data_IF_116981343582
#
_entry.id   IF_116981343582
#
_cell.length_a   1.000
_cell.length_b   1.000
_cell.length_c   1.000
_cell.angle_alpha   90.00
_cell.angle_beta   90.00
_cell.angle_gamma   90.00
#
_symmetry.space_group_name_H-M   'P 1'
#
loop_
_entity.id
_entity.type
_entity.pdbx_description
1 polymer ?
#
# COMPACT_ATOMS: atom_id res chain seq x y z
N UNK A 1 10.63 -59.56 59.59
CA UNK A 1 11.37 -59.30 58.73
C UNK A 1 10.78 -58.38 57.81
N UNK A 2 9.96 -57.25 57.82
CA UNK A 2 9.18 -56.33 57.00
C UNK A 2 10.07 -55.76 56.19
N UNK A 3 10.29 -56.01 54.77
CA UNK A 3 10.33 -55.15 53.54
C UNK A 3 9.62 -53.69 52.76
N UNK A 4 9.59 -52.07 53.17
CA UNK A 4 9.36 -51.43 52.83
C UNK A 4 9.31 -50.82 51.20
N UNK A 5 7.75 -51.00 50.94
CA UNK A 5 8.22 -50.67 49.48
C UNK A 5 7.88 -49.45 49.54
N UNK A 6 8.87 -48.59 49.09
CA UNK A 6 8.82 -47.22 48.12
C UNK A 6 7.55 -46.77 46.80
N UNK A 7 7.11 -46.14 46.86
CA UNK A 7 6.02 -45.11 45.76
C UNK A 7 6.63 -44.26 46.23
N UNK A 8 7.37 -44.21 44.10
CA UNK A 8 7.78 -42.78 44.12
C UNK A 8 6.53 -42.37 42.95
N UNK A 9 6.16 -40.85 44.06
CA UNK A 9 4.82 -39.93 43.40
C UNK A 9 6.27 -39.23 42.13
N UNK A 10 5.17 -39.15 40.69
CA UNK A 10 6.20 -38.76 40.16
C UNK A 10 5.07 -37.13 39.87
N UNK A 11 5.27 -36.35 40.07
CA UNK A 11 4.96 -34.89 39.77
C UNK A 11 4.67 -34.57 37.97
N UNK A 12 3.46 -34.81 37.48
CA UNK A 12 3.37 -34.39 36.36
C UNK A 12 3.28 -32.80 36.18
N UNK A 13 4.32 -32.03 35.42
CA UNK A 13 4.23 -30.77 35.44
C UNK A 13 3.26 -30.60 34.55
N UNK A 14 2.21 -30.09 34.38
CA UNK A 14 1.50 -29.84 33.16
C UNK A 14 1.67 -28.00 32.67
N UNK A 15 2.52 -28.13 31.77
CA UNK A 15 2.79 -26.74 30.55
C UNK A 15 1.84 -26.03 29.88
N UNK A 16 1.39 -25.31 30.70
CA UNK A 16 0.01 -24.67 30.57
C UNK A 16 0.61 -23.85 29.18
N UNK A 17 0.73 -23.88 28.21
CA UNK A 17 1.04 -22.80 27.07
C UNK A 17 -0.47 -22.10 26.67
N UNK A 18 -0.14 -21.08 27.51
CA UNK A 18 -0.94 -19.82 27.48
C UNK A 18 -0.74 -19.12 25.99
N UNK A 19 -1.54 -19.13 24.95
CA UNK A 19 -1.25 -18.53 23.70
C UNK A 19 -1.74 -17.17 23.76
N UNK A 20 -0.75 -16.90 22.76
CA UNK A 20 -0.96 -14.83 23.15
C UNK A 20 -2.49 -14.40 22.91
N UNK A 21 -2.28 -13.85 24.00
CA UNK A 21 -4.11 -12.84 23.67
C UNK A 21 -3.75 -11.62 22.71
N UNK A 22 -4.31 -11.39 21.84
CA UNK A 22 -3.86 -10.22 20.86
C UNK A 22 -3.90 -8.85 21.59
N UNK A 23 -3.25 -8.13 21.74
CA UNK A 23 -3.21 -6.79 22.29
C UNK A 23 -4.19 -6.09 21.85
N UNK A 24 -5.35 -5.59 22.08
CA UNK A 24 -6.09 -5.17 21.38
C UNK A 24 -6.01 -3.45 21.79
N UNK A 25 -5.73 -2.53 21.24
CA UNK A 25 -5.25 -0.84 21.46
C UNK A 25 -6.78 -0.61 21.44
N UNK A 26 -6.45 0.80 22.41
CA UNK A 26 -7.69 1.64 22.83
C UNK A 26 -8.82 1.83 21.87
N UNK A 27 -8.14 1.27 20.51
CA UNK A 27 -9.34 1.69 19.46
C UNK A 27 -10.22 0.60 18.70
N UNK A 28 -10.03 -0.71 19.16
CA UNK A 28 -10.27 -2.29 19.04
C UNK A 28 -9.92 -2.61 17.34
N UNK A 29 -8.77 -1.41 17.14
CA UNK A 29 -8.02 -2.21 15.67
C UNK A 29 -7.11 -3.03 16.01
N UNK A 30 -6.67 -4.26 15.67
CA UNK A 30 -5.35 -5.26 16.13
C UNK A 30 -4.24 -4.45 15.57
N UNK A 31 -3.44 -4.66 16.39
CA UNK A 31 -1.81 -4.78 15.48
C UNK A 31 -1.33 -5.47 14.51
N UNK A 32 -0.44 -4.77 13.24
CA UNK A 32 -0.49 -5.70 12.59
C UNK A 32 0.41 -7.37 13.00
N UNK A 33 0.82 -8.46 12.97
CA UNK A 33 1.61 -9.21 13.57
C UNK A 33 3.09 -9.40 13.10
N UNK A 34 3.04 -8.68 11.62
CA UNK A 34 4.38 -7.81 11.61
C UNK A 34 5.20 -7.16 12.67
N UNK A 35 4.31 -6.29 13.21
CA UNK A 35 4.84 -5.44 14.11
C UNK A 35 4.37 -5.36 15.47
N UNK A 36 3.89 -6.39 16.13
CA UNK A 36 3.53 -6.91 16.80
C UNK A 36 4.55 -6.74 18.51
N UNK A 37 4.55 -6.52 19.58
CA UNK A 37 5.19 -6.51 20.14
C UNK A 37 6.44 -5.31 20.04
N UNK A 38 6.64 -4.57 18.87
CA UNK A 38 7.67 -3.99 18.66
C UNK A 38 7.42 -2.58 18.99
N UNK A 39 6.21 -2.14 19.94
CA UNK A 39 6.23 -0.84 20.41
C UNK A 39 5.42 0.12 19.58
N UNK A 40 5.18 0.25 18.12
CA UNK A 40 4.21 0.56 17.19
C UNK A 40 2.14 0.80 17.83
N UNK A 41 2.17 2.26 17.43
CA UNK A 41 1.25 2.92 17.88
C UNK A 41 0.41 2.92 16.66
N UNK A 42 -1.12 3.06 16.35
CA UNK A 42 -1.78 3.20 15.60
C UNK A 42 -2.36 4.98 15.56
N UNK A 43 -1.52 5.48 14.42
CA UNK A 43 -1.62 7.10 14.10
C UNK A 43 -2.47 7.26 13.22
N UNK A 44 -2.83 6.44 12.51
CA UNK A 44 -4.05 6.74 11.29
C UNK A 44 -4.74 5.70 11.28
N UNK A 45 -5.97 6.28 11.46
CA UNK A 45 -6.70 4.62 10.46
C UNK A 45 -8.11 5.21 9.89
N UNK A 46 -7.80 5.11 8.39
CA UNK A 46 -8.61 5.57 8.01
C UNK A 46 -9.66 3.99 7.05
N UNK A 47 -10.77 4.28 7.97
CA UNK A 47 -11.37 3.13 7.74
C UNK A 47 -12.81 3.69 6.92
N UNK A 48 -12.88 3.28 5.48
CA UNK A 48 -13.99 3.61 4.75
C UNK A 48 -15.43 3.03 4.86
N UNK A 49 -15.28 2.16 5.79
CA UNK A 49 -16.69 1.49 6.19
C UNK A 49 -16.70 2.32 7.42
N UNK A 50 -16.32 2.79 7.72
CA UNK A 50 -16.58 3.47 9.47
C UNK A 50 -15.81 5.12 9.49
N UNK A 51 -15.14 5.44 9.72
CA UNK A 51 -15.01 6.55 10.01
C UNK A 51 -14.71 7.98 8.88
N UNK A 52 -15.03 6.98 7.10
CA UNK A 52 -14.64 8.10 5.94
C UNK A 52 -15.45 7.28 5.26
N UNK A 53 -16.91 7.89 5.50
CA UNK A 53 -18.05 7.57 4.84
C UNK A 53 -18.78 7.75 3.68
N UNK A 54 -18.31 9.45 3.20
CA UNK A 54 -18.61 10.19 2.18
C UNK A 54 -17.76 10.95 1.82
N UNK A 55 -17.77 11.77 0.82
CA UNK A 55 -17.24 13.00 0.04
C UNK A 55 -16.63 13.95 1.21
N UNK A 56 -17.44 14.62 1.81
CA UNK A 56 -17.00 15.68 3.04
C UNK A 56 -15.83 14.82 3.81
N UNK A 57 -16.25 13.99 4.34
CA UNK A 57 -14.84 13.06 4.97
C UNK A 57 -13.62 12.86 4.59
N UNK A 58 -13.91 12.79 3.49
CA UNK A 58 -12.72 12.58 2.58
C UNK A 58 -12.02 13.54 2.29
N UNK A 59 -12.26 14.83 1.89
CA UNK A 59 -11.75 16.05 1.49
C UNK A 59 -10.87 16.41 3.20
N UNK A 60 -11.86 16.29 4.21
CA UNK A 60 -10.35 16.38 5.37
C UNK A 60 -9.35 15.66 5.28
N UNK A 61 -9.35 14.70 5.08
CA UNK A 61 -8.14 13.87 5.32
C UNK A 61 -7.12 13.67 3.86
N UNK A 62 -7.57 13.67 2.20
CA UNK A 62 -7.69 13.88 1.01
C UNK A 62 -7.60 15.08 0.49
N UNK A 63 -6.56 14.85 -0.63
CA UNK A 63 -6.96 16.02 -1.93
C UNK A 63 -6.69 14.38 -2.74
N UNK A 64 -7.10 14.86 -3.60
CA UNK A 64 -7.28 13.95 -5.03
C UNK A 64 -6.36 14.58 -6.43
N UNK A 65 -5.32 15.00 -6.27
CA UNK A 65 -4.47 15.47 -6.97
C UNK A 65 -3.23 14.64 -6.57
N UNK A 66 -1.92 15.11 -7.67
CA UNK A 66 -0.80 14.98 -6.84
C UNK A 66 -0.39 16.55 -6.18
N UNK A 67 0.49 16.14 -5.52
CA UNK A 67 1.37 17.46 -4.89
C UNK A 67 2.02 18.54 -5.93
N UNK A 68 2.37 18.02 -7.35
CA UNK A 68 3.22 18.54 -8.06
C UNK A 68 1.98 19.70 -8.25
N UNK A 69 2.83 21.13 -9.27
CA UNK A 69 1.98 21.91 -9.77
C UNK A 69 0.85 22.54 -8.75
N UNK A 70 1.65 22.69 -7.78
CA UNK A 70 0.30 23.19 -6.51
C UNK A 70 -0.93 22.20 -6.27
N UNK A 71 -0.42 21.24 -6.10
CA UNK A 71 -1.59 20.14 -6.11
C UNK A 71 -2.73 20.40 -7.08
N UNK A 72 -2.28 20.22 -8.42
CA UNK A 72 -3.00 20.46 -9.83
C UNK A 72 -2.77 19.44 -10.64
N UNK A 73 -2.39 18.91 -10.38
CA UNK A 73 -1.32 17.80 -11.51
C UNK A 73 -2.62 16.95 -11.43
N UNK A 74 -3.11 16.54 -12.40
CA UNK A 74 -4.40 15.54 -12.46
C UNK A 74 -3.44 14.26 -13.36
N UNK A 75 -2.21 13.84 -13.79
CA UNK A 75 -1.79 12.79 -13.96
C UNK A 75 -0.37 13.04 -14.24
N UNK A 76 0.26 12.18 -14.57
CA UNK A 76 1.72 11.51 -14.88
C UNK A 76 2.42 10.98 -16.39
N UNK A 77 3.38 11.77 -16.31
CA UNK A 77 3.88 11.41 -18.16
C UNK A 77 2.68 10.77 -19.25
N UNK A 78 2.94 9.76 -19.49
CA UNK A 78 2.06 9.03 -20.62
C UNK A 78 0.79 8.44 -19.91
N UNK A 79 0.21 8.93 -18.61
CA UNK A 79 -0.87 8.10 -17.97
C UNK A 79 -1.80 8.39 -18.63
N UNK A 80 -3.26 7.90 -19.11
CA UNK A 80 -4.29 7.97 -19.72
C UNK A 80 -5.51 8.50 -19.18
N UNK A 81 -5.78 8.28 -18.11
CA UNK A 81 -6.17 9.28 -17.06
C UNK A 81 -6.02 10.18 -16.61
N UNK A 82 -7.27 11.58 -16.37
CA UNK A 82 -7.09 12.40 -15.73
C UNK A 82 -7.94 11.77 -14.21
N UNK A 83 -7.20 12.42 -12.84
CA UNK A 83 -8.13 12.60 -11.48
C UNK A 83 -8.85 13.42 -11.94
N UNK A 84 -10.20 13.16 -11.21
CA UNK A 84 -11.42 13.66 -10.96
C UNK A 84 -12.16 13.68 -9.81
N UNK A 85 -12.96 14.57 -9.10
CA UNK A 85 -13.42 14.24 -8.35
C UNK A 85 -15.13 13.60 -7.80
N UNK A 86 -15.58 13.41 -6.88
CA UNK A 86 -17.02 13.06 -6.74
C UNK A 86 -16.90 11.47 -7.50
N UNK A 87 -17.51 11.65 -8.99
CA UNK A 87 -17.89 10.56 -9.22
C UNK A 87 -17.01 9.35 -9.86
N UNK A 88 -15.60 9.86 -9.34
CA UNK A 88 -14.52 8.82 -9.03
C UNK A 88 -14.56 8.56 -7.75
N UNK A 89 -14.71 8.78 -6.44
CA UNK A 89 -14.54 8.06 -5.35
C UNK A 89 -16.14 8.36 -5.21
N UNK A 90 -16.68 6.57 -5.24
CA UNK A 90 -17.60 5.73 -4.61
C UNK A 90 -17.89 5.41 -3.54
N UNK A 91 -18.53 5.52 -2.55
CA UNK A 91 -18.66 5.24 -1.22
C UNK A 91 -19.75 3.79 -1.80
N UNK A 92 -19.43 2.35 -0.81
CA UNK A 92 -20.35 1.49 -0.89
C UNK A 92 -19.95 0.68 0.53
N UNK A 93 -20.85 -0.29 -0.16
CA UNK A 93 -20.65 -1.48 1.47
C UNK A 93 -19.32 -2.09 1.69
N UNK A 94 -18.42 -2.22 0.31
CA UNK A 94 -17.43 -2.42 0.53
C UNK A 94 -16.36 -1.18 1.16
N UNK A 95 -16.57 -0.15 1.46
CA UNK A 95 -15.63 0.74 1.53
C UNK A 95 -15.44 1.71 0.51
N UNK A 96 -14.54 2.36 0.12
CA UNK A 96 -14.06 3.66 -0.64
C UNK A 96 -13.92 2.63 -2.24
N UNK A 97 -14.39 2.60 -2.98
CA UNK A 97 -13.87 2.53 -4.59
C UNK A 97 -13.21 3.81 -5.80
N UNK A 98 -12.04 3.87 -5.82
CA UNK A 98 -11.52 4.83 -6.79
C UNK A 98 -11.98 4.04 -7.97
N UNK A 99 -12.65 4.95 -8.64
CA UNK A 99 -13.40 4.19 -10.28
C UNK A 99 -12.33 4.96 -11.56
N UNK A 100 -12.24 4.23 -11.96
CA UNK A 100 -11.92 4.40 -13.86
C UNK A 100 -13.04 4.46 -14.47
N UNK A 101 -13.41 5.65 -15.46
CA UNK A 101 -14.58 5.52 -16.17
C UNK A 101 -14.36 5.77 -17.41
N UNK A 102 -14.90 5.30 -18.78
CA UNK A 102 -14.11 5.98 -20.19
C UNK A 102 -15.31 7.28 -20.42
N UNK A 103 -14.87 8.24 -20.18
CA UNK A 103 -15.95 9.57 -20.61
C UNK A 103 -15.54 10.01 -22.05
N UNK A 104 -14.42 9.99 -22.90
CA UNK A 104 -14.00 10.22 -24.55
C UNK A 104 -13.60 9.38 -25.16
N UNK A 105 -13.85 8.03 -24.67
CA UNK A 105 -12.72 6.45 -25.21
C UNK A 105 -11.44 6.22 -24.54
N UNK A 106 -11.25 5.36 -25.41
CA UNK A 106 -9.91 4.59 -25.18
C UNK A 106 -8.75 5.50 -25.59
N UNK A 107 -8.28 6.34 -25.17
CA UNK A 107 -7.57 6.83 -25.21
C UNK A 107 -6.34 7.95 -24.62
N UNK A 108 -5.81 8.44 -24.51
CA UNK A 108 -4.87 9.11 -24.07
C UNK A 108 -6.09 10.39 -23.90
N UNK A 109 -6.23 10.79 -22.44
CA UNK A 109 -7.25 12.09 -21.93
C UNK A 109 -8.48 11.63 -22.04
N UNK A 110 -8.64 10.27 -22.63
CA UNK A 110 -10.71 9.96 -22.82
C UNK A 110 -11.15 9.01 -21.93
N UNK A 111 -10.10 8.82 -20.04
CA UNK A 111 -10.37 8.49 -19.15
C UNK A 111 -10.29 9.26 -18.26
N UNK A 112 -11.35 8.80 -17.14
CA UNK A 112 -11.19 10.09 -15.81
C UNK A 112 -11.02 8.46 -14.67
N UNK A 113 -10.20 9.07 -13.46
CA UNK A 113 -10.02 8.02 -12.46
C UNK A 113 -9.95 9.13 -11.19
N UNK A 114 -9.89 8.08 -10.00
CA UNK A 114 -9.56 8.30 -9.08
C UNK A 114 -8.35 8.27 -7.95
N UNK A 115 -8.30 8.91 -7.14
CA UNK A 115 -6.73 8.88 -6.58
C UNK A 115 -6.60 10.09 -5.14
N UNK A 116 -6.10 9.43 -4.20
CA UNK A 116 -6.04 9.88 -2.64
C UNK A 116 -4.30 10.36 -2.55
N UNK A 117 -4.28 11.58 -2.07
CA UNK A 117 -2.92 11.83 -1.33
C UNK A 117 -3.65 12.18 0.18
N UNK A 118 -2.98 11.88 1.31
CA UNK A 118 -3.39 12.31 2.37
C UNK A 118 -2.58 13.54 3.11
N UNK A 119 -3.74 14.31 3.51
CA UNK A 119 -3.17 15.55 3.93
C UNK A 119 -2.27 15.07 4.91
N UNK A 120 -2.41 14.62 5.85
CA UNK A 120 -1.11 14.06 6.71
C UNK A 120 -0.10 13.80 6.43
N UNK A 121 1.07 13.73 6.65
CA UNK A 121 2.54 13.12 6.43
C UNK A 121 3.22 12.75 7.64
N UNK A 122 3.94 11.66 7.36
CA UNK A 122 4.79 11.00 8.26
C UNK A 122 6.08 10.69 7.89
N UNK A 123 7.08 10.10 8.40
CA UNK A 123 8.46 9.82 8.51
C UNK A 123 8.83 8.35 9.14
N UNK A 124 8.88 7.21 8.62
CA UNK A 124 9.14 6.16 8.89
C UNK A 124 7.70 5.50 9.87
N UNK A 125 7.47 4.07 10.25
CA UNK A 125 6.11 3.24 10.43
C UNK A 125 5.67 2.03 9.51
N UNK A 126 4.89 1.93 9.94
CA UNK A 126 4.62 0.45 9.29
C UNK A 126 3.15 1.04 8.23
N UNK A 127 2.98 1.19 7.05
CA UNK A 127 2.00 1.66 6.13
C UNK A 127 1.26 0.81 5.68
N UNK A 128 -0.08 0.62 5.75
CA UNK A 128 -0.66 -0.93 5.37
C UNK A 128 -1.89 -0.29 4.42
N UNK A 129 -2.25 -1.19 3.37
CA UNK A 129 -3.92 -1.06 2.97
C UNK A 129 -4.27 -1.85 3.06
N UNK A 130 -5.82 -2.27 2.83
CA UNK A 130 -6.74 -3.31 2.63
C UNK A 130 -7.32 -2.74 1.53
N UNK A 131 -6.75 -3.61 -0.05
CA UNK A 131 -7.58 -3.46 -1.36
C UNK A 131 -8.00 -4.69 -1.49
N UNK A 132 -8.72 -4.04 -2.79
CA UNK A 132 -9.11 -5.14 -4.02
C UNK A 132 -8.97 -4.72 -5.36
N UNK A 133 -8.37 -5.36 -5.89
CA UNK A 133 -7.64 -4.52 -7.49
C UNK A 133 -8.51 -5.09 -8.69
N UNK A 134 -8.71 -4.16 -9.44
CA UNK A 134 -9.89 -4.56 -10.67
C UNK A 134 -8.67 -5.36 -11.53
N UNK A 135 -9.54 -6.19 -12.26
CA UNK A 135 -8.65 -6.78 -13.45
C UNK A 135 -8.81 -5.98 -14.75
N UNK A 136 -7.88 -6.41 -15.80
CA UNK A 136 -7.78 -5.95 -16.92
C UNK A 136 -7.03 -5.25 -17.42
N UNK A 137 -6.69 -5.46 -18.84
CA UNK A 137 -5.25 -4.43 -19.52
C UNK A 137 -5.53 -3.50 -19.17
N UNK A 138 -4.43 -2.50 -19.26
CA UNK A 138 -4.08 -1.13 -19.02
C UNK A 138 -4.41 -0.59 -17.93
N UNK A 139 -4.55 -1.56 -16.77
CA UNK A 139 -5.12 -0.97 -15.36
C UNK A 139 -3.50 -1.14 -14.42
N UNK A 140 -3.72 -0.08 -13.08
CA UNK A 140 -2.59 0.01 -12.86
C UNK A 140 -2.73 0.75 -11.36
N UNK A 141 -3.10 -0.19 -10.44
CA UNK A 141 -3.70 0.22 -9.43
C UNK A 141 -2.09 0.20 -8.03
N UNK A 142 -1.98 1.44 -7.71
CA UNK A 142 -0.55 1.58 -6.59
C UNK A 142 -1.41 2.24 -5.23
N UNK A 143 -0.42 2.04 -4.34
CA UNK A 143 -0.26 2.02 -3.09
C UNK A 143 1.09 2.90 -2.55
N UNK A 144 1.13 4.08 -2.47
CA UNK A 144 3.02 4.26 -2.13
C UNK A 144 3.20 5.97 -1.69
N UNK A 145 4.36 5.83 -1.30
CA UNK A 145 4.84 7.19 -0.34
C UNK A 145 5.28 8.01 -0.98
N UNK A 146 5.42 9.21 -1.23
CA UNK A 146 5.82 10.32 -1.66
C UNK A 146 6.17 11.89 -0.80
N UNK A 147 7.44 12.15 -1.01
CA UNK A 147 8.25 13.27 -0.41
C UNK A 147 7.32 14.48 -0.21
N UNK A 148 6.51 15.09 1.05
CA UNK A 148 5.79 16.50 1.24
C UNK A 148 6.53 17.57 0.79
N UNK A 149 7.88 17.67 0.54
CA UNK A 149 8.47 18.91 -0.09
C UNK A 149 8.25 18.95 -2.01
N UNK A 150 7.70 18.46 -2.29
CA UNK A 150 7.46 18.12 -3.69
C UNK A 150 9.25 17.94 -4.47
N UNK A 151 9.81 17.55 -3.93
CA UNK A 151 10.94 16.55 -5.18
C UNK A 151 11.23 15.84 -4.84
N UNK A 152 10.62 14.76 -6.29
CA UNK A 152 11.16 13.68 -6.14
C UNK A 152 12.71 13.29 -7.20
N UNK A 153 13.16 12.47 -6.58
CA UNK A 153 13.30 11.19 -5.82
C UNK A 153 13.31 11.67 -4.29
N UNK A 154 12.86 10.69 -3.12
CA UNK A 154 12.55 9.20 -3.55
C UNK A 154 11.44 9.14 -3.59
N UNK A 155 11.35 7.84 -3.73
CA UNK A 155 9.68 6.99 -3.39
C UNK A 155 9.67 5.76 -2.84
N UNK A 156 8.77 5.43 -1.95
CA UNK A 156 8.39 3.74 -2.15
C UNK A 156 7.30 3.49 -2.25
N UNK A 157 7.27 2.40 -3.35
CA UNK A 157 6.01 1.90 -4.18
C UNK A 157 5.43 0.49 -2.66
N UNK A 158 4.72 0.74 -2.10
CA UNK A 158 4.50 -0.24 -1.20
C UNK A 158 3.42 -1.54 -2.08
N UNK A 159 3.00 -0.98 -3.10
CA UNK A 159 2.08 -1.99 -4.04
C UNK A 159 1.61 -1.50 -5.54
N UNK A 160 1.84 -2.00 -6.32
CA UNK A 160 1.79 -2.19 -7.83
C UNK A 160 1.31 -3.09 -8.28
N UNK A 161 0.13 -2.82 -9.01
CA UNK A 161 -0.58 -4.28 -9.87
C UNK A 161 -0.90 -4.11 -11.30
N UNK A 162 -0.04 -4.21 -12.07
CA UNK A 162 -0.47 -4.02 -13.72
C UNK A 162 -0.46 -5.23 -14.48
N UNK A 163 -1.65 -5.51 -15.10
CA UNK A 163 -2.22 -6.29 -16.16
C UNK A 163 -2.24 -5.92 -17.49
N UNK A 164 -0.73 -6.53 -18.27
CA UNK A 164 -0.48 -5.39 -19.40
C UNK A 164 -1.14 -6.77 -20.72
N UNK A 165 -1.70 -7.83 -20.15
CA UNK A 165 -2.59 -8.73 -21.04
C UNK A 165 -1.48 -9.69 -21.63
N UNK A 166 0.00 -9.81 -20.84
CA UNK A 166 0.82 -10.49 -21.33
C UNK A 166 1.25 -11.32 -20.25
N UNK A 167 0.74 -11.89 -19.34
CA UNK A 167 1.30 -12.30 -18.33
C UNK A 167 0.01 -12.38 -16.89
N UNK A 168 -0.37 -13.55 -16.39
CA UNK A 168 -1.51 -13.25 -14.91
C UNK A 168 -0.19 -11.69 -14.21
N UNK A 169 -0.24 -10.75 -14.62
CA UNK A 169 0.60 -9.68 -13.80
C UNK A 169 -0.11 -9.47 -12.61
N UNK A 170 -0.85 -9.19 -12.88
CA UNK A 170 -2.17 -9.08 -11.67
C UNK A 170 -1.82 -9.64 -10.28
N UNK A 171 -1.80 -11.36 -10.53
CA UNK A 171 -1.13 -12.07 -9.43
C UNK A 171 0.42 -12.09 -9.04
N UNK A 172 0.80 -10.58 -9.27
CA UNK A 172 2.03 -10.14 -8.60
C UNK A 172 1.65 -8.87 -8.17
N UNK A 173 2.61 -8.79 -7.09
CA UNK A 173 2.88 -7.12 -6.92
C UNK A 173 3.91 -6.42 -7.12
N UNK A 174 4.06 -5.55 -7.89
CA UNK A 174 5.75 -4.58 -7.54
C UNK A 174 5.64 -4.00 -6.72
N UNK A 175 7.20 -3.85 -6.76
CA UNK A 175 7.61 -2.98 -5.06
C UNK A 175 8.85 -2.06 -5.99
N UNK A 176 9.13 -0.59 -5.34
CA UNK A 176 10.26 0.08 -6.03
C UNK A 176 10.04 0.87 -4.44
N UNK A 177 11.74 0.80 -4.00
CA UNK A 177 12.44 1.41 -2.73
C UNK A 177 12.61 2.64 -2.68
N UNK A 178 12.44 3.22 -3.87
CA UNK A 178 12.99 4.38 -4.99
C UNK A 178 14.20 4.75 -5.79
N UNK A 179 14.50 5.86 -5.59
CA UNK A 179 15.47 6.32 -6.36
C UNK A 179 16.34 6.54 -5.91
N UNK A 180 17.65 6.48 -5.34
CA UNK A 180 18.96 7.44 -4.39
C UNK A 180 19.43 8.26 -4.76
N UNK A 181 19.98 8.60 -4.73
CA UNK A 181 21.17 10.40 -5.16
C UNK A 181 21.80 10.10 -6.28
N UNK A 182 22.02 10.95 -6.94
CA UNK A 182 22.71 10.93 -8.24
C UNK A 182 24.21 10.31 -8.07
N UNK A 183 24.30 11.15 -7.10
CA UNK A 183 25.86 10.75 -6.77
C UNK A 183 26.50 9.51 -6.33
N UNK A 184 25.16 8.74 -5.97
CA UNK A 184 25.53 7.03 -5.38
C UNK A 184 25.07 6.19 -6.41
N UNK A 185 24.94 6.29 -7.56
CA UNK A 185 24.11 5.65 -8.69
C UNK A 185 24.89 4.37 -8.48
N UNK A 186 26.21 4.07 -7.93
CA UNK A 186 27.21 2.90 -8.25
C UNK A 186 26.38 2.02 -6.89
N UNK A 187 26.25 3.03 -6.10
CA UNK A 187 25.07 2.42 -4.64
C UNK A 187 23.97 2.35 -5.00
N UNK A 188 23.06 3.18 -5.98
CA UNK A 188 22.11 3.08 -6.33
C UNK A 188 21.35 1.73 -6.41
N UNK A 189 22.12 1.06 -7.60
CA UNK A 189 21.84 -0.32 -8.08
C UNK A 189 21.79 -1.44 -7.23
N UNK A 190 21.93 -0.98 -6.13
CA UNK A 190 21.76 -1.69 -3.92
C UNK A 190 20.66 -1.26 -3.56
N UNK A 191 20.82 0.38 -3.99
CA UNK A 191 19.28 0.42 -2.71
C UNK A 191 18.23 1.03 -4.12
N UNK A 192 18.37 0.90 -4.95
CA UNK A 192 17.09 1.18 -5.98
C UNK A 192 16.71 -0.20 -6.48
N UNK A 193 15.90 -0.82 -5.32
CA UNK A 193 15.73 -1.87 -5.80
C UNK A 193 13.98 -1.94 -6.30
N UNK A 194 13.47 -2.71 -7.21
CA UNK A 194 12.50 -3.25 -7.82
C UNK A 194 12.18 -4.86 -7.93
N UNK A 195 11.01 -5.01 -7.89
CA UNK A 195 10.85 -6.34 -8.15
C UNK A 195 9.26 -7.27 -8.14
N UNK A 196 9.02 -8.21 -8.37
CA UNK A 196 7.60 -9.10 -8.21
C UNK A 196 7.20 -10.19 -7.25
N UNK A 197 6.22 -10.66 -6.52
CA UNK A 197 6.26 -11.55 -5.91
C UNK A 197 4.98 -12.14 -6.12
N UNK A 198 4.99 -13.53 -6.48
CA UNK A 198 3.82 -13.83 -7.19
C UNK A 198 2.99 -14.84 -6.37
N UNK A 199 2.46 -15.04 -5.25
CA UNK A 199 1.71 -16.06 -4.32
C UNK A 199 1.33 -17.26 -5.04
N UNK A 200 0.97 -16.87 -6.53
CA UNK A 200 -0.50 -17.68 -7.32
C UNK A 200 -1.73 -17.62 -6.96
N UNK A 201 -2.22 -16.49 -6.30
CA UNK A 201 -3.73 -15.95 -6.12
C UNK A 201 -3.82 -14.83 -7.32
N UNK A 202 -4.96 -14.80 -7.87
CA UNK A 202 -5.83 -13.29 -8.59
C UNK A 202 -6.06 -12.21 -7.37
N UNK A 203 -5.12 -11.55 -7.18
CA UNK A 203 -4.98 -10.08 -6.28
C UNK A 203 -6.55 -9.54 -6.67
N UNK A 204 -7.27 -9.58 -7.77
CA UNK A 204 -8.41 -9.49 -7.90
C UNK A 204 -9.64 -10.20 -7.58
N UNK A 205 -9.28 -11.41 -6.87
CA UNK A 205 -10.37 -11.97 -6.79
C UNK A 205 -10.85 -11.98 -4.85
N UNK A 206 -10.43 -11.08 -4.30
CA UNK A 206 -10.55 -10.59 -2.93
C UNK A 206 -9.66 -9.61 -2.71
N UNK A 207 -10.14 -9.57 -1.50
CA UNK A 207 -9.64 -7.96 -0.61
C UNK A 207 -7.76 -8.44 -0.13
N UNK A 208 -6.80 -8.20 -0.23
CA UNK A 208 -5.71 -8.48 -0.35
C UNK A 208 -5.05 -7.25 0.74
N UNK A 209 -4.24 -7.56 1.86
CA UNK A 209 -3.67 -6.32 2.44
C UNK A 209 -2.20 -6.20 1.63
N UNK A 210 -1.26 -5.17 1.81
CA UNK A 210 -0.01 -4.63 1.25
C UNK A 210 0.32 -3.82 1.96
N UNK A 211 1.53 -3.83 2.81
CA UNK A 211 2.42 -2.95 3.62
C UNK A 211 3.79 -3.07 3.66
N UNK A 212 4.24 -1.64 4.19
CA UNK A 212 5.40 -1.80 4.12
C UNK A 212 5.92 -1.42 5.98
N UNK A 213 7.06 -1.78 6.08
CA UNK A 213 7.75 -1.42 7.60
C UNK A 213 8.77 -0.32 7.06
N UNK A 214 8.64 0.64 7.33
CA UNK A 214 10.17 1.69 6.51
C UNK A 214 10.66 2.26 8.07
N UNK A 215 11.87 1.80 7.89
CA UNK A 215 12.54 2.49 9.07
C UNK A 215 13.68 3.31 8.47
N UNK A 216 14.40 4.00 8.91
CA UNK A 216 15.72 4.90 8.84
C UNK A 216 16.82 4.28 7.78
N UNK A 217 17.09 3.28 7.97
CA UNK A 217 18.14 2.24 6.93
C UNK A 217 17.18 1.45 6.30
N UNK A 218 16.33 0.61 6.09
CA UNK A 218 15.23 0.05 5.33
C UNK A 218 13.76 -0.22 5.22
N UNK A 219 13.99 -0.87 4.41
CA UNK A 219 12.14 -1.58 4.03
C UNK A 219 12.28 -3.01 4.15
N UNK A 220 10.86 -3.10 4.60
CA UNK A 220 10.17 -4.64 4.62
C UNK A 220 8.88 -4.51 4.11
N UNK A 221 8.31 -5.24 2.62
CA UNK A 221 7.20 -5.43 2.28
C UNK A 221 6.61 -6.49 2.82
N UNK A 222 5.28 -6.89 2.76
CA UNK A 222 4.27 -7.25 3.35
C UNK A 222 3.17 -7.65 2.48
N UNK A 223 2.59 -8.93 2.29
CA UNK A 223 1.47 -9.33 1.41
C UNK A 223 0.58 -10.18 2.43
N UNK A 224 -0.41 -9.87 2.78
CA UNK A 224 -1.05 -11.07 3.56
C UNK A 224 -0.86 -11.29 4.48
N UNK A 225 -0.07 -10.35 5.50
CA UNK A 225 1.26 -10.56 6.49
C UNK A 225 2.42 -11.51 6.37
N UNK A 226 2.86 -11.97 5.09
CA UNK A 226 3.80 -12.18 4.61
C UNK A 226 5.06 -11.22 4.53
N UNK A 227 6.47 -11.17 4.78
CA UNK A 227 7.19 -10.81 4.72
C UNK A 227 7.61 -11.35 2.87
N UNK A 228 7.49 -10.34 1.82
CA UNK A 228 7.97 -11.04 0.75
C UNK A 228 9.22 -9.78 0.22
N UNK A 229 9.94 -8.90 0.94
CA UNK A 229 11.54 -8.12 0.46
C UNK A 229 11.81 -7.58 2.24
N UNK A 230 12.94 -7.83 2.39
CA UNK A 230 13.61 -7.19 3.04
C UNK A 230 15.12 -6.16 2.54
N UNK A 231 15.27 -5.17 2.69
CA UNK A 231 16.34 -4.88 1.73
C UNK A 231 16.75 -3.24 2.91
N UNK A 232 18.10 -2.84 2.38
CA UNK A 232 18.47 -1.76 2.82
C UNK A 232 18.08 -0.75 2.27
N UNK A 233 17.53 0.47 2.81
CA UNK A 233 17.13 1.79 2.23
C UNK A 233 17.61 3.17 2.71
N UNK A 234 17.76 4.10 2.15
CA UNK A 234 17.95 5.37 2.65
C UNK A 234 16.52 6.50 2.03
N UNK A 235 15.84 6.83 2.78
CA UNK A 235 15.06 8.15 2.41
C UNK A 235 15.66 9.26 2.11
N UNK A 236 16.63 9.51 1.06
CA UNK A 236 17.36 10.90 0.43
C UNK A 236 16.84 11.23 -1.19
N UNK A 237 17.15 12.74 -1.00
CA UNK A 237 16.98 13.61 -2.87
C UNK A 237 18.25 13.10 -3.27
N UNK A 238 18.20 13.21 -4.54
CA UNK A 238 19.52 13.17 -5.41
C UNK A 238 20.66 13.71 -4.96
N UNK A 239 20.37 15.50 -4.15
CA UNK A 239 21.69 15.85 -3.32
C UNK A 239 22.03 15.01 -1.89
N UNK A 240 21.35 14.06 -1.47
CA UNK A 240 21.68 13.20 -0.36
C UNK A 240 21.14 14.00 0.74
N UNK A 241 20.38 15.21 0.91
CA UNK A 241 19.68 15.60 2.11
C UNK A 241 18.23 14.48 2.40
N UNK A 242 18.18 14.20 3.55
CA UNK A 242 16.52 13.59 3.89
C UNK A 242 15.29 14.48 3.76
N UNK A 243 14.40 13.72 2.66
CA UNK A 243 13.64 14.08 2.20
C UNK A 243 11.97 14.12 3.24
N UNK A 244 12.74 13.93 4.36
CA UNK A 244 11.33 14.26 5.76
C UNK A 244 10.24 13.74 5.85
N UNK A 245 9.13 13.76 5.91
CA UNK A 245 8.05 13.51 5.69
C UNK A 245 7.40 12.83 4.65
N UNK A 246 6.62 11.98 4.25
CA UNK A 246 5.74 11.51 3.31
C UNK A 246 4.42 11.60 3.07
N UNK A 247 3.65 11.78 1.91
CA UNK A 247 2.05 11.63 2.13
C UNK A 247 2.07 9.94 1.57
N UNK A 248 0.62 9.60 2.05
CA UNK A 248 0.41 8.27 1.51
C UNK A 248 -0.34 8.49 0.37
N UNK A 249 -0.15 7.85 -0.54
CA UNK A 249 -0.98 8.03 -1.62
C UNK A 249 -1.43 6.53 -2.38
N UNK A 250 -2.38 6.59 -2.77
CA UNK A 250 -3.29 5.23 -3.66
C UNK A 250 -4.32 6.21 -4.65
N UNK A 251 -3.35 5.39 -6.21
CA UNK A 251 -4.75 5.88 -7.20
C UNK A 251 -5.06 4.24 -8.30
N UNK A 252 -5.24 4.90 -8.94
CA UNK A 252 -5.90 3.85 -9.99
C UNK A 252 -5.66 4.60 -11.79
N UNK A 253 -4.58 4.15 -11.80
CA UNK A 253 -3.73 5.28 -13.18
C UNK A 253 -4.64 3.91 -14.06
N UNK A 254 -4.60 4.41 -15.28
CA UNK A 254 -5.00 3.58 -16.65
C UNK A 254 -3.95 4.05 -17.56
N UNK A 255 -3.50 3.29 -18.69
CA UNK A 255 -2.99 3.29 -19.60
C UNK A 255 -1.23 3.86 -19.36
N UNK A 256 -0.89 3.90 -20.55
CA UNK A 256 0.75 4.46 -20.60
C UNK A 256 1.82 3.07 -21.13
N UNK A 257 2.96 3.34 -21.06
CA UNK A 257 4.08 2.73 -21.39
C UNK A 257 4.30 1.14 -20.85
N UNK A 258 4.07 0.87 -19.11
CA UNK A 258 3.76 -0.13 -18.49
C UNK A 258 2.71 -0.81 -18.44
N UNK A 259 1.61 -0.27 -18.61
CA UNK A 259 0.34 -1.20 -17.87
C UNK A 259 -0.22 -1.36 -19.51
N UNK A 260 0.47 -0.39 -20.40
CA UNK A 260 0.10 -0.33 -22.02
C UNK A 260 -1.63 0.37 -22.18
N UNK A 261 -2.01 -0.07 -23.21
CA UNK A 261 -3.50 0.53 -23.43
C UNK A 261 -4.41 -0.50 -22.82
N UNK A 262 -5.45 -0.15 -22.47
CA UNK A 262 -6.38 -0.87 -22.20
C UNK A 262 -7.27 -1.35 -23.75
N UNK A 263 -7.86 -2.37 -23.61
CA UNK A 263 -8.08 -3.23 -24.70
C UNK A 263 -9.66 -3.52 -24.59
N UNK A 264 -10.65 -3.23 -25.93
CA UNK A 264 -12.03 -3.75 -25.46
C UNK A 264 -12.79 -4.66 -24.49
N UNK A 265 -11.63 -5.61 -24.40
CA UNK A 265 -11.85 -6.33 -23.12
C UNK A 265 -11.45 -6.23 -21.91
N UNK A 266 -11.04 -4.87 -21.79
CA UNK A 266 -10.63 -4.51 -20.30
C UNK A 266 -12.48 -3.71 -19.82
N UNK A 267 -12.43 -4.19 -18.69
CA UNK A 267 -14.37 -3.72 -18.25
C UNK A 267 -13.66 -2.40 -17.47
N UNK A 268 -15.01 -1.46 -18.18
CA UNK A 268 -15.33 -0.13 -17.27
C UNK A 268 -16.73 -0.17 -16.70
N UNK A 269 -16.87 0.75 -15.91
CA UNK A 269 -15.89 1.20 -15.30
C UNK A 269 -15.28 -0.08 -14.06
N UNK A 270 -13.89 0.31 -14.18
CA UNK A 270 -13.01 -0.04 -13.02
C UNK A 270 -12.79 0.03 -12.00
N UNK A 271 -12.81 -0.49 -10.93
CA UNK A 271 -12.50 0.14 -9.38
C UNK A 271 -11.36 -0.57 -8.71
N UNK A 272 -11.05 0.17 -8.21
CA UNK A 272 -9.72 -0.16 -7.51
C UNK A 272 -10.60 -0.06 -5.85
N UNK A 273 -10.86 -1.05 -5.16
CA UNK A 273 -11.96 -1.13 -3.79
C UNK A 273 -10.86 -0.99 -2.11
N UNK A 274 -11.14 -0.33 -1.76
CA UNK A 274 -9.99 -0.10 -0.68
C UNK A 274 -11.19 -0.22 0.84
N UNK A 275 -10.95 -0.84 1.42
CA UNK A 275 -11.23 -0.95 2.85
C UNK A 275 -10.66 0.00 3.98
N UNK A 276 -9.44 -0.03 3.77
CA UNK A 276 -8.92 1.16 5.00
C UNK A 276 -7.26 1.24 4.57
N UNK A 277 -6.96 2.16 5.08
CA UNK A 277 -5.61 2.68 4.98
C UNK A 277 -4.73 3.02 6.62
N UNK A 278 -4.00 2.50 7.24
CA UNK A 278 -3.32 2.48 8.43
C UNK A 278 -2.24 2.89 8.37
N UNK A 279 -1.63 3.48 9.36
CA UNK A 279 -0.04 4.20 9.65
C UNK A 279 -0.05 3.54 11.31
N UNK A 280 1.15 3.13 11.62
CA UNK A 280 1.37 2.53 13.01
C UNK A 280 3.02 3.20 12.92
N UNK A 281 3.19 3.98 14.18
CA UNK A 281 4.44 4.78 14.49
C UNK A 281 5.28 4.18 15.76
N UNK A 282 6.25 4.59 15.99
CA UNK A 282 6.94 4.15 17.39
C UNK A 282 7.05 5.20 17.84
#
# INVERSE_FOLDING_TARGET
MMTMNRVSRRLLLALVLASPVPVVLANGVPVPKAIDGQGYRLVKDWDFGKNIRDEAALRREFHTRYIYENGKLDRLKDEWQRYRDNENHVFDDGGLSLVARVTGGLKPGGIESGMLRSRWTGQYGYFEARVKVPAGRGLWPAFWLNPEDQVWPPEIDIMEIVDNGRDTTRNSFHYVHGHGPKKTRNMESKLDKSGSYRPGVDYADGFHTFAVEWTEDRVRHFVDDVMVVDRAYVWQHNDGRDAGPAHVLMNLAVGGGWPGAPSAATAFPARLQVDYIRVWQK
#
